data_IF_958654492392
#
_entry.id   IF_958654492392
#
_cell.length_a   1.000
_cell.length_b   1.000
_cell.length_c   1.000
_cell.angle_alpha   90.00
_cell.angle_beta   90.00
_cell.angle_gamma   90.00
#
_symmetry.space_group_name_H-M   'P 1'
#
loop_
_entity.id
_entity.type
_entity.pdbx_description
1 polymer ?
#
# COMPACT_ATOMS: atom_id res chain seq x y z
N UNK A 1 -0.24 -68.57 -39.02
CA UNK A 1 0.44 -69.43 -38.39
C UNK A 1 1.79 -68.98 -38.27
N UNK A 2 2.34 -68.37 -37.33
CA UNK A 2 3.38 -67.22 -36.82
C UNK A 2 3.09 -65.92 -37.16
N UNK A 3 3.04 -65.33 -35.73
CA UNK A 3 3.72 -64.04 -35.44
C UNK A 3 5.02 -63.67 -34.90
N UNK A 4 5.85 -62.84 -34.54
CA UNK A 4 5.68 -61.23 -35.05
C UNK A 4 6.78 -60.77 -35.62
N UNK A 5 6.68 -59.06 -36.05
CA UNK A 5 7.90 -58.99 -35.05
C UNK A 5 7.56 -57.12 -35.23
N UNK A 6 8.16 -56.59 -33.97
CA UNK A 6 7.58 -55.34 -33.58
C UNK A 6 8.91 -54.56 -33.36
N UNK A 7 8.36 -52.94 -33.34
CA UNK A 7 9.42 -51.69 -33.20
C UNK A 7 8.45 -50.94 -32.54
N UNK A 8 8.32 -50.27 -31.64
CA UNK A 8 7.69 -49.26 -30.56
C UNK A 8 8.11 -47.94 -30.93
N UNK A 9 6.75 -47.05 -31.75
CA UNK A 9 7.16 -45.71 -31.85
C UNK A 9 6.65 -45.29 -30.12
N UNK A 10 7.52 -44.31 -29.86
CA UNK A 10 7.84 -43.82 -28.87
C UNK A 10 6.97 -42.27 -28.85
N UNK A 11 5.93 -42.07 -28.49
CA UNK A 11 5.48 -41.13 -28.09
C UNK A 11 5.97 -39.99 -26.96
N UNK A 12 6.51 -38.98 -27.12
CA UNK A 12 7.03 -37.95 -26.64
C UNK A 12 6.25 -37.49 -25.75
N UNK A 13 5.81 -37.36 -24.94
CA UNK A 13 4.83 -36.35 -24.09
C UNK A 13 5.82 -34.82 -23.69
N UNK A 14 5.44 -34.05 -24.42
CA UNK A 14 6.01 -32.74 -24.44
C UNK A 14 4.95 -31.81 -23.32
N UNK A 15 5.66 -31.87 -22.26
CA UNK A 15 4.41 -31.24 -20.93
C UNK A 15 5.29 -29.32 -21.59
N UNK A 16 4.10 -28.95 -21.70
CA UNK A 16 4.05 -27.77 -22.14
C UNK A 16 3.88 -27.03 -20.72
N UNK A 17 5.02 -26.50 -20.34
CA UNK A 17 5.23 -25.43 -18.87
C UNK A 17 4.21 -25.04 -18.77
N UNK A 18 2.90 -24.85 -17.89
CA UNK A 18 1.86 -23.81 -17.86
C UNK A 18 2.52 -22.36 -16.82
N UNK A 19 2.95 -21.68 -17.58
CA UNK A 19 3.49 -20.33 -17.05
C UNK A 19 2.26 -19.75 -16.23
N UNK A 20 1.94 -19.77 -15.48
CA UNK A 20 0.60 -19.47 -14.44
C UNK A 20 1.54 -17.60 -14.09
N UNK A 21 1.05 -16.72 -14.69
CA UNK A 21 1.39 -15.77 -14.05
C UNK A 21 0.71 -15.25 -13.26
N UNK A 22 1.13 -15.17 -12.03
CA UNK A 22 -0.08 -15.26 -11.06
C UNK A 22 -0.17 -13.22 -10.68
N UNK A 23 -0.62 -12.58 -10.82
CA UNK A 23 -0.71 -11.48 -10.82
C UNK A 23 -1.48 -11.12 -9.86
N UNK A 24 -0.96 -11.30 -8.74
CA UNK A 24 -1.31 -11.17 -7.55
C UNK A 24 -1.25 -9.87 -7.28
N UNK A 25 -2.37 -9.00 -7.80
CA UNK A 25 -2.19 -7.62 -6.97
C UNK A 25 -2.41 -7.46 -5.82
N UNK A 26 -1.20 -7.52 -5.05
CA UNK A 26 -1.19 -7.09 -3.62
C UNK A 26 -1.81 -5.46 -3.46
N UNK A 27 -2.86 -5.53 -3.32
CA UNK A 27 -3.35 -4.25 -3.18
C UNK A 27 -2.49 -3.72 -1.73
N UNK A 28 -1.58 -3.33 -1.76
CA UNK A 28 -1.01 -2.93 0.17
C UNK A 28 -1.83 -2.04 0.84
N UNK A 29 -2.46 -2.16 1.18
CA UNK A 29 -3.66 -1.54 2.22
C UNK A 29 -2.75 -1.10 3.60
N UNK A 30 -2.72 0.37 2.89
CA UNK A 30 -1.69 1.49 3.83
C UNK A 30 -2.41 1.60 5.31
N UNK A 31 -2.28 0.90 6.01
CA UNK A 31 -2.45 1.12 7.67
C UNK A 31 -1.36 2.08 8.03
N UNK A 32 -1.81 2.48 9.05
CA UNK A 32 -0.21 3.22 10.41
C UNK A 32 0.08 2.14 10.42
N UNK A 33 1.80 2.45 10.37
CA UNK A 33 3.12 0.96 10.81
C UNK A 33 3.46 1.40 11.86
N UNK A 34 3.25 0.66 12.96
CA UNK A 34 4.07 0.23 14.32
C UNK A 34 4.87 -0.63 14.38
N UNK A 35 6.10 -0.57 15.07
CA UNK A 35 6.46 -1.96 15.95
C UNK A 35 7.25 -1.48 16.91
N UNK A 36 7.80 -2.40 18.08
CA UNK A 36 8.99 -2.01 19.48
C UNK A 36 9.85 -3.18 19.19
N UNK A 37 11.04 -2.96 19.02
CA UNK A 37 11.99 -4.09 19.42
C UNK A 37 12.42 -3.76 21.03
N UNK A 38 12.26 -4.16 21.48
CA UNK A 38 13.11 -4.06 22.91
C UNK A 38 14.87 -5.00 22.98
N UNK A 39 14.67 -5.77 21.78
CA UNK A 39 15.53 -6.74 22.23
C UNK A 39 15.99 -7.39 20.55
N UNK A 40 16.84 -7.65 20.06
CA UNK A 40 17.26 -8.31 18.78
C UNK A 40 17.92 -9.66 18.73
N UNK A 41 17.15 -10.41 18.69
CA UNK A 41 18.01 -12.29 18.75
C UNK A 41 18.45 -12.22 17.24
N UNK A 42 18.98 -13.69 17.18
CA UNK A 42 19.78 -13.70 15.79
C UNK A 42 18.44 -14.29 15.16
N UNK A 43 18.97 -14.10 13.44
CA UNK A 43 17.91 -14.25 12.74
C UNK A 43 16.48 -14.17 12.31
N UNK A 44 16.14 -13.08 13.18
CA UNK A 44 15.22 -12.41 13.28
C UNK A 44 14.41 -11.74 11.73
N UNK A 45 13.21 -12.47 11.28
CA UNK A 45 12.62 -12.68 10.44
C UNK A 45 12.34 -11.04 10.25
N UNK A 46 11.84 -10.41 10.87
CA UNK A 46 11.09 -9.04 11.06
C UNK A 46 12.12 -8.02 10.31
N UNK A 47 13.47 -8.29 10.34
CA UNK A 47 14.78 -7.67 10.06
C UNK A 47 15.23 -7.89 8.60
N UNK A 48 15.94 -7.03 7.66
CA UNK A 48 16.47 -7.43 6.41
C UNK A 48 17.86 -6.70 6.63
N UNK A 49 18.93 -8.28 6.40
CA UNK A 49 20.37 -7.39 6.32
C UNK A 49 20.98 -7.20 5.39
N UNK A 50 21.90 -6.26 5.24
CA UNK A 50 23.40 -6.52 4.32
C UNK A 50 24.21 -6.26 4.14
N UNK A 51 25.20 -6.31 3.79
CA UNK A 51 26.83 -6.15 4.19
C UNK A 51 27.27 -7.26 5.41
N UNK A 52 27.80 -6.33 6.10
CA UNK A 52 28.06 -6.71 7.57
C UNK A 52 27.31 -6.70 8.64
N UNK A 53 26.29 -6.69 8.21
CA UNK A 53 25.08 -6.59 9.61
C UNK A 53 24.77 -7.79 9.59
N UNK A 54 24.20 -7.97 11.24
CA UNK A 54 23.55 -9.09 12.16
C UNK A 54 23.18 -8.61 12.88
N UNK A 55 22.32 -9.62 13.73
CA UNK A 55 21.71 -9.68 14.91
C UNK A 55 22.89 -10.78 16.05
N UNK A 56 22.90 -9.95 17.06
CA UNK A 56 23.43 -11.40 17.75
C UNK A 56 23.34 -10.96 19.57
N UNK A 57 23.27 -11.45 20.64
CA UNK A 57 23.31 -11.23 22.09
C UNK A 57 22.65 -10.25 22.24
N UNK A 58 21.23 -10.16 21.58
CA UNK A 58 20.07 -8.86 21.64
C UNK A 58 20.33 -7.37 21.29
N UNK A 59 21.31 -7.88 20.82
CA UNK A 59 21.82 -6.10 19.74
C UNK A 59 21.85 -6.17 18.46
N UNK A 60 21.06 -5.03 17.43
CA UNK A 60 21.37 -4.83 16.56
C UNK A 60 22.51 -4.81 16.03
N UNK A 61 23.79 -5.58 15.19
CA UNK A 61 25.02 -4.90 14.76
C UNK A 61 25.42 -4.89 13.37
N UNK A 62 25.39 -3.25 13.07
CA UNK A 62 25.69 -2.59 11.93
C UNK A 62 27.09 -3.41 11.18
N UNK A 63 28.17 -3.03 11.94
CA UNK A 63 28.92 -3.08 11.67
C UNK A 63 30.10 -4.84 12.02
N UNK A 64 31.38 -5.24 11.52
CA UNK A 64 31.92 -6.05 12.15
C UNK A 64 32.73 -6.15 13.76
N UNK A 65 32.02 -7.71 14.41
CA UNK A 65 32.41 -7.10 15.36
C UNK A 65 33.64 -8.53 16.43
N UNK A 66 33.97 -9.26 15.23
CA UNK A 66 34.38 -10.60 15.79
C UNK A 66 36.08 -10.24 15.81
N UNK A 67 36.61 -10.92 16.78
CA UNK A 67 37.72 -11.14 17.24
C UNK A 67 39.11 -11.67 16.17
N UNK A 68 38.35 -12.79 15.50
CA UNK A 68 39.76 -13.38 14.64
C UNK A 68 39.06 -12.53 13.39
N UNK A 69 38.43 -11.94 12.69
CA UNK A 69 38.31 -11.56 11.08
C UNK A 69 39.36 -9.77 11.42
N UNK A 70 39.49 -9.29 10.16
CA UNK A 70 39.86 -8.02 9.30
C UNK A 70 38.28 -7.20 10.00
N UNK A 71 38.88 -6.19 10.88
CA UNK A 71 37.43 -5.54 10.89
C UNK A 71 37.43 -3.99 10.12
N UNK A 72 38.59 -3.67 9.59
CA UNK A 72 38.60 -2.70 8.86
C UNK A 72 37.68 -2.78 7.51
N UNK A 73 37.16 -1.38 7.14
CA UNK A 73 36.44 -1.28 5.55
C UNK A 73 35.29 -1.72 5.50
N UNK A 74 34.30 -2.40 6.96
CA UNK A 74 33.20 -2.90 7.43
C UNK A 74 31.92 -1.90 7.07
N UNK A 75 30.94 -2.28 6.48
CA UNK A 75 29.70 -1.68 5.86
C UNK A 75 28.85 -2.66 5.92
N UNK A 76 27.72 -1.74 6.53
CA UNK A 76 26.47 -2.85 6.81
C UNK A 76 25.21 -1.72 6.68
N UNK A 77 24.24 -2.46 6.36
CA UNK A 77 22.48 -2.19 6.31
C UNK A 77 21.28 -3.38 7.61
N UNK A 78 20.83 -2.64 8.56
CA UNK A 78 19.99 -3.36 8.87
C UNK A 78 18.91 -2.44 9.07
N UNK A 79 17.31 -3.14 8.33
CA UNK A 79 16.29 -2.61 7.87
C UNK A 79 15.27 -3.45 8.31
N UNK A 80 13.88 -2.47 8.41
CA UNK A 80 12.42 -3.12 8.59
C UNK A 80 11.90 -3.94 7.72
N UNK A 81 11.41 -5.42 7.77
CA UNK A 81 10.96 -5.82 6.58
C UNK A 81 10.21 -5.74 5.62
N UNK A 82 8.72 -4.66 6.05
CA UNK A 82 8.04 -3.85 5.73
C UNK A 82 8.13 -2.67 4.61
N UNK A 83 7.54 -2.43 3.92
CA UNK A 83 7.75 -1.04 3.34
C UNK A 83 6.72 -0.34 3.85
N UNK A 84 7.25 1.03 4.51
CA UNK A 84 6.54 1.92 4.89
C UNK A 84 5.92 2.84 3.99
N UNK A 85 4.63 3.47 3.66
CA UNK A 85 4.75 4.35 2.73
C UNK A 85 4.63 5.55 3.13
N UNK A 86 4.96 6.55 2.64
CA UNK A 86 5.55 7.83 3.17
C UNK A 86 4.76 9.14 2.47
N UNK A 87 3.94 8.65 1.14
CA UNK A 87 2.88 9.41 0.93
C UNK A 87 2.16 8.77 -0.11
N UNK A 88 0.85 9.32 -0.67
CA UNK A 88 -0.03 8.67 -1.43
C UNK A 88 -0.05 9.10 -2.27
N UNK A 89 0.24 8.50 -3.54
CA UNK A 89 0.53 9.08 -5.13
C UNK A 89 -0.69 9.89 -5.52
N UNK A 90 -1.91 9.34 -5.10
CA UNK A 90 -3.06 9.81 -6.06
C UNK A 90 -3.74 11.24 -5.18
N UNK A 91 -3.46 11.29 -4.11
CA UNK A 91 -3.90 12.55 -2.93
C UNK A 91 -2.70 13.66 -3.00
N UNK A 92 -1.25 13.25 -2.96
CA UNK A 92 0.19 13.76 -2.75
C UNK A 92 0.14 13.93 -1.01
N UNK A 93 -1.01 13.25 -0.12
CA UNK A 93 -0.47 13.73 1.21
C UNK A 93 0.93 12.86 1.49
N UNK A 94 1.09 13.37 2.77
CA UNK A 94 2.66 13.00 3.55
C UNK A 94 2.00 12.69 4.34
N UNK A 95 3.17 11.45 5.29
CA UNK A 95 2.60 10.28 6.35
C UNK A 95 3.61 11.11 6.97
N UNK A 96 3.02 11.04 8.64
CA UNK A 96 3.87 11.93 9.84
C UNK A 96 4.67 10.96 10.39
N UNK A 97 5.68 10.74 10.71
CA UNK A 97 6.05 9.34 11.13
C UNK A 97 7.34 9.77 12.57
N UNK A 98 7.29 9.02 13.77
CA UNK A 98 8.22 9.15 14.82
C UNK A 98 8.52 7.59 15.12
N UNK A 99 10.48 8.04 15.09
CA UNK A 99 11.20 6.66 15.59
C UNK A 99 11.76 7.01 16.79
N UNK A 100 12.35 6.28 17.50
CA UNK A 100 13.16 6.34 18.73
C UNK A 100 13.76 5.24 18.70
N UNK A 101 15.03 5.00 19.00
CA UNK A 101 16.00 4.35 19.05
C UNK A 101 17.17 4.73 20.04
N UNK A 102 17.79 3.31 21.11
CA UNK A 102 18.98 3.45 22.03
C UNK A 102 20.32 2.72 21.47
N UNK A 103 20.83 3.21 21.13
CA UNK A 103 21.70 2.95 19.99
C UNK A 103 23.90 2.73 21.14
N UNK A 104 25.03 2.30 20.62
CA UNK A 104 25.81 2.25 21.15
C UNK A 104 26.59 2.54 20.04
N UNK A 105 28.06 3.25 20.51
CA UNK A 105 28.80 4.14 19.44
C UNK A 105 30.36 3.80 20.07
N UNK A 106 30.90 2.76 19.90
CA UNK A 106 32.09 2.26 20.41
C UNK A 106 33.35 1.85 19.79
N UNK A 107 34.38 2.87 19.82
CA UNK A 107 35.93 2.67 18.80
C UNK A 107 36.34 1.22 19.66
N UNK A 108 37.16 0.26 18.88
CA UNK A 108 38.19 -0.73 19.07
C UNK A 108 39.33 -0.38 20.04
N UNK A 109 39.83 0.90 19.22
CA UNK A 109 41.16 1.49 19.71
C UNK A 109 41.00 3.11 19.99
N UNK A 110 41.63 3.18 21.56
CA UNK A 110 41.21 3.89 22.31
C UNK A 110 41.94 6.03 21.64
N UNK A 111 41.25 6.19 20.33
CA UNK A 111 41.65 7.29 20.23
C UNK A 111 41.80 7.31 18.49
N UNK A 112 41.53 6.27 17.96
CA UNK A 112 41.27 5.78 16.75
C UNK A 112 39.76 5.55 16.28
N UNK A 113 38.80 6.24 15.89
CA UNK A 113 37.24 5.94 16.24
C UNK A 113 36.79 6.42 14.78
N UNK A 114 35.78 5.80 13.92
CA UNK A 114 35.21 6.20 12.31
C UNK A 114 34.38 4.79 12.01
N UNK A 115 33.37 4.96 10.91
CA UNK A 115 32.92 6.67 10.85
C UNK A 115 31.53 7.08 11.03
N UNK A 116 31.19 6.31 11.07
CA UNK A 116 29.45 6.77 12.02
C UNK A 116 28.59 5.73 11.41
N UNK A 117 27.11 6.09 12.31
CA UNK A 117 26.17 5.51 11.70
C UNK A 117 24.90 6.62 11.56
N UNK A 118 24.12 5.50 10.80
CA UNK A 118 22.92 6.72 10.56
C UNK A 118 21.67 6.14 10.61
N UNK A 119 20.11 6.82 10.73
CA UNK A 119 18.85 5.99 10.40
C UNK A 119 18.47 6.64 9.04
N UNK A 120 18.46 5.77 7.74
CA UNK A 120 17.93 5.98 6.86
C UNK A 120 17.09 5.73 6.32
N UNK A 121 16.35 6.40 5.27
CA UNK A 121 15.08 6.43 4.16
C UNK A 121 15.03 6.03 3.03
N UNK A 122 15.27 5.06 2.49
CA UNK A 122 15.67 4.68 0.70
C UNK A 122 14.54 3.87 -0.06
N UNK A 123 15.03 3.86 -1.05
CA UNK A 123 13.88 2.81 -1.96
C UNK A 123 13.82 1.69 -1.21
N UNK A 124 13.13 0.66 -1.81
CA UNK A 124 12.70 -1.07 -0.94
C UNK A 124 13.80 -1.65 -1.02
N UNK A 125 14.74 -1.61 -2.44
CA UNK A 125 14.91 -2.76 -3.04
C UNK A 125 16.99 -1.78 -3.16
N UNK A 126 16.85 -0.79 -2.46
CA UNK A 126 18.33 0.15 -2.10
C UNK A 126 19.42 -0.76 -2.04
N UNK A 127 20.45 -1.53 -2.71
CA UNK A 127 21.64 -1.50 -2.08
C UNK A 127 22.67 -0.79 -1.37
N UNK A 128 23.38 -1.38 -0.58
CA UNK A 128 24.91 -0.79 -0.44
C UNK A 128 25.71 -0.65 -1.33
N UNK A 129 26.19 0.60 -1.90
CA UNK A 129 26.83 1.17 -3.52
C UNK A 129 28.24 0.24 -3.33
N UNK A 130 28.88 0.27 -4.17
CA UNK A 130 30.46 -0.37 -4.25
C UNK A 130 31.22 0.68 -3.78
N UNK A 131 32.14 0.31 -2.72
CA UNK A 131 32.85 1.13 -2.15
C UNK A 131 32.57 2.29 -1.49
N UNK A 132 31.51 1.81 -0.58
CA UNK A 132 30.50 2.54 0.59
C UNK A 132 30.97 2.23 1.83
N UNK A 133 32.14 2.01 2.22
CA UNK A 133 32.99 1.76 3.66
C UNK A 133 33.15 3.10 4.00
N UNK A 134 33.58 3.73 5.02
CA UNK A 134 34.35 4.72 5.82
C UNK A 134 33.14 6.03 5.94
N UNK A 135 33.32 6.61 5.38
CA UNK A 135 32.99 8.32 6.18
C UNK A 135 31.70 8.27 4.75
N UNK A 136 31.49 7.03 3.90
CA UNK A 136 30.38 7.26 3.22
C UNK A 136 29.26 6.47 3.91
N UNK A 137 29.03 5.99 4.98
CA UNK A 137 28.22 5.09 5.84
C UNK A 137 27.19 4.28 5.39
N UNK A 138 27.70 3.38 4.38
CA UNK A 138 27.11 2.54 3.79
C UNK A 138 26.14 2.63 2.83
N UNK A 139 26.04 3.91 2.57
CA UNK A 139 25.00 5.06 1.97
C UNK A 139 24.93 5.38 0.49
N UNK A 140 26.14 6.03 0.30
CA UNK A 140 26.38 6.59 -0.60
C UNK A 140 27.93 5.95 -1.39
N UNK A 141 27.77 5.92 -2.79
CA UNK A 141 29.21 5.86 -3.71
C UNK A 141 29.93 7.04 -3.96
N UNK A 142 31.51 6.70 -3.99
CA UNK A 142 32.22 8.08 -4.10
C UNK A 142 32.51 8.59 -5.00
N UNK A 143 31.33 8.14 -6.23
CA UNK A 143 31.09 9.04 -7.59
C UNK A 143 29.79 10.07 -7.15
N UNK A 144 29.12 9.45 -6.35
CA UNK A 144 27.94 10.37 -6.11
C UNK A 144 27.93 10.97 -4.97
N UNK A 145 28.21 10.79 -3.80
CA UNK A 145 28.69 11.01 -2.46
C UNK A 145 28.39 13.05 -2.37
N UNK A 146 29.50 13.36 -3.45
CA UNK A 146 29.14 15.09 -2.99
C UNK A 146 28.22 15.73 -4.18
N UNK A 147 27.56 15.26 -4.63
CA UNK A 147 26.44 15.35 -6.02
C UNK A 147 25.69 15.63 -6.15
N UNK A 148 25.10 15.50 -4.52
CA UNK A 148 23.33 15.38 -4.32
C UNK A 148 22.33 14.50 -5.33
N UNK A 149 23.23 13.97 -5.89
CA UNK A 149 22.65 13.32 -7.25
C UNK A 149 21.37 12.21 -6.98
N UNK A 150 20.28 12.96 -8.02
CA UNK A 150 18.95 11.95 -7.53
C UNK A 150 19.17 10.59 -7.79
N UNK A 151 19.81 10.14 -8.50
CA UNK A 151 20.36 8.44 -8.39
C UNK A 151 20.50 8.11 -6.75
N UNK A 152 20.54 8.73 -5.67
CA UNK A 152 21.33 8.24 -4.50
C UNK A 152 19.60 7.78 -3.70
N UNK A 153 18.63 8.65 -4.39
CA UNK A 153 17.38 8.69 -3.50
C UNK A 153 17.30 8.51 -1.98
N UNK A 154 18.27 8.93 -1.38
CA UNK A 154 18.02 8.62 0.41
C UNK A 154 17.96 9.88 0.94
N UNK A 155 17.24 9.74 2.08
CA UNK A 155 17.50 10.61 3.30
C UNK A 155 18.03 10.29 4.66
N UNK A 156 18.69 10.79 4.94
CA UNK A 156 19.30 10.27 6.12
C UNK A 156 19.20 10.63 7.25
N UNK A 157 19.95 10.49 9.03
CA UNK A 157 20.41 11.28 9.90
C UNK A 157 21.29 10.59 10.57
N UNK A 158 22.36 11.66 10.35
CA UNK A 158 23.89 10.50 10.46
C UNK A 158 23.93 11.07 11.66
N UNK A 159 25.33 10.21 12.43
CA UNK A 159 25.67 10.65 13.89
C UNK A 159 27.28 10.20 13.60
N UNK A 160 27.72 11.12 12.69
CA UNK A 160 29.40 11.11 12.60
C UNK A 160 30.37 10.98 13.73
N UNK A 161 31.43 10.62 13.50
CA UNK A 161 32.22 10.59 14.53
C UNK A 161 33.53 10.41 14.24
N UNK A 162 33.94 10.87 12.95
CA UNK A 162 35.27 11.14 12.35
C UNK A 162 35.55 12.08 10.74
N UNK A 163 35.52 13.21 11.02
CA UNK A 163 35.61 14.42 10.46
C UNK A 163 36.20 13.81 9.25
N UNK A 164 35.98 13.53 7.95
CA UNK A 164 36.52 13.64 6.67
C UNK A 164 36.69 14.66 6.30
N UNK A 165 38.20 15.81 5.59
CA UNK A 165 38.31 17.26 5.65
C UNK A 165 37.45 17.78 4.82
N UNK A 166 37.07 16.64 3.37
CA UNK A 166 36.46 17.23 2.50
C UNK A 166 35.06 17.53 2.46
N UNK A 167 34.36 17.36 3.63
CA UNK A 167 33.00 17.51 3.60
C UNK A 167 32.87 18.09 4.88
N UNK A 168 32.98 17.37 6.03
CA UNK A 168 32.30 17.66 7.28
C UNK A 168 32.85 19.16 8.04
N UNK A 169 31.61 19.31 9.10
CA UNK A 169 32.04 20.75 9.65
C UNK A 169 32.81 20.24 11.17
N UNK A 170 32.61 18.81 11.89
CA UNK A 170 33.49 18.41 12.90
C UNK A 170 33.43 17.25 12.98
N UNK A 171 34.95 16.66 14.33
CA UNK A 171 34.78 15.03 14.28
C UNK A 171 33.34 14.56 15.00
N UNK A 172 32.76 15.20 15.62
CA UNK A 172 31.57 14.83 16.82
C UNK A 172 30.23 15.19 16.11
N UNK A 173 29.78 15.01 15.41
CA UNK A 173 27.99 15.39 15.26
C UNK A 173 26.83 14.91 14.57
N UNK A 174 25.91 15.33 14.18
CA UNK A 174 24.40 14.85 14.33
C UNK A 174 24.11 15.61 12.83
N UNK A 175 23.89 15.06 11.37
CA UNK A 175 23.45 15.92 10.30
C UNK A 175 21.89 15.17 9.71
N UNK A 176 22.16 15.94 8.71
CA UNK A 176 20.78 15.73 8.09
C UNK A 176 21.22 15.55 6.75
N UNK A 177 21.09 14.34 6.18
CA UNK A 177 21.63 14.16 4.68
C UNK A 177 20.14 13.76 3.35
N UNK A 178 20.79 14.83 2.46
CA UNK A 178 19.38 14.73 1.27
C UNK A 178 20.30 14.07 0.12
N UNK A 179 20.36 13.03 -0.42
CA UNK A 179 20.97 12.85 -1.41
C UNK A 179 22.44 12.52 -1.29
N UNK A 180 22.98 12.77 -0.68
CA UNK A 180 24.76 13.48 -0.56
C UNK A 180 25.04 13.23 0.92
N UNK A 181 25.93 13.02 1.06
CA UNK A 181 27.18 12.58 2.45
C UNK A 181 26.99 13.69 3.21
N UNK A 182 27.21 15.16 2.25
CA UNK A 182 27.14 16.68 2.43
C UNK A 182 25.83 17.09 3.47
N UNK A 183 25.58 17.01 4.52
CA UNK A 183 24.85 17.60 5.16
C UNK A 183 23.52 19.08 5.11
N UNK A 184 22.43 18.55 4.84
CA UNK A 184 22.39 20.08 4.63
C UNK A 184 21.82 20.69 5.68
N UNK A 185 21.82 20.13 6.95
CA UNK A 185 21.52 20.83 8.24
C UNK A 185 22.36 20.03 9.17
N UNK A 186 23.40 19.98 10.01
CA UNK A 186 24.23 19.49 11.41
C UNK A 186 24.52 20.43 12.19
N UNK A 187 24.83 19.56 13.65
CA UNK A 187 25.08 20.35 14.98
C UNK A 187 26.25 19.63 15.12
N UNK A 188 27.02 20.31 16.28
CA UNK A 188 28.41 19.56 16.84
C UNK A 188 27.62 19.28 17.86
N UNK A 189 28.13 17.93 18.21
CA UNK A 189 27.63 16.91 19.54
C UNK A 189 28.54 17.47 20.36
N UNK A 190 28.31 17.95 21.85
CA UNK A 190 29.13 18.01 22.66
C UNK A 190 29.46 16.99 23.90
N UNK A 191 28.75 15.41 23.10
CA UNK A 191 29.21 14.52 24.38
C UNK A 191 30.07 14.04 23.88
N UNK A 192 30.83 12.68 24.25
CA UNK A 192 31.83 12.33 23.79
C UNK A 192 31.27 10.26 23.69
N UNK A 193 30.88 10.82 22.56
CA UNK A 193 30.28 9.40 21.34
C UNK A 193 31.47 8.35 21.34
N UNK A 194 32.46 8.10 21.46
CA UNK A 194 33.59 7.67 21.65
C UNK A 194 34.26 7.10 22.81
N UNK A 195 33.04 6.79 23.77
CA UNK A 195 33.39 6.28 25.36
C UNK A 195 32.19 5.10 25.60
N UNK A 196 31.64 4.59 24.18
CA UNK A 196 30.78 3.53 24.32
C UNK A 196 29.52 3.79 25.30
N UNK A 197 29.00 4.85 25.55
CA UNK A 197 28.22 5.66 26.57
C UNK A 197 26.77 5.27 25.36
N UNK A 198 25.57 5.07 26.06
CA UNK A 198 24.31 5.09 25.67
C UNK A 198 23.72 5.87 25.47
N UNK A 199 23.27 6.13 23.87
CA UNK A 199 22.54 7.03 23.24
C UNK A 199 21.38 6.87 22.89
N UNK A 200 20.62 8.20 22.89
CA UNK A 200 18.93 7.98 22.61
C UNK A 200 18.26 8.67 21.94
N UNK A 201 18.26 8.29 20.31
CA UNK A 201 17.96 9.40 19.59
C UNK A 201 16.24 9.33 18.74
N UNK A 202 15.95 10.22 19.17
CA UNK A 202 14.34 10.49 18.38
C UNK A 202 14.28 11.20 16.92
N UNK A 203 13.97 10.36 15.83
CA UNK A 203 13.83 11.45 14.43
C UNK A 203 12.57 11.55 14.51
N UNK A 204 12.08 12.52 13.77
CA UNK A 204 10.60 12.60 13.48
C UNK A 204 10.15 13.34 12.59
N UNK A 205 9.41 13.10 11.71
CA UNK A 205 8.59 14.15 10.73
C UNK A 205 7.29 14.44 10.51
N UNK A 206 7.15 15.65 10.60
CA UNK A 206 5.70 16.14 10.38
C UNK A 206 5.41 16.96 9.13
N UNK A 207 4.77 16.04 8.42
CA UNK A 207 4.18 16.17 6.98
C UNK A 207 3.12 17.27 6.54
N UNK A 208 3.07 18.26 7.73
CA UNK A 208 1.60 19.76 7.83
C UNK A 208 3.44 20.43 7.63
N UNK A 209 3.67 20.96 8.52
CA UNK A 209 5.00 21.62 8.56
C UNK A 209 6.09 21.40 7.90
N UNK A 210 5.93 20.35 7.04
CA UNK A 210 7.44 19.30 6.42
C UNK A 210 8.32 19.26 7.26
N UNK A 211 8.48 19.33 8.78
CA UNK A 211 9.89 19.37 9.26
C UNK A 211 10.49 17.88 9.78
N UNK A 212 11.42 17.64 9.15
CA UNK A 212 12.59 16.76 9.99
C UNK A 212 13.14 17.36 11.01
N UNK A 213 12.75 16.68 12.34
CA UNK A 213 13.17 16.95 13.44
C UNK A 213 14.01 15.92 13.98
N UNK A 214 15.73 15.83 14.58
CA UNK A 214 15.75 15.39 15.62
C UNK A 214 16.44 15.75 17.10
N UNK A 215 16.13 14.61 17.75
CA UNK A 215 16.55 14.84 19.33
C UNK A 215 17.26 14.02 19.89
N UNK A 216 18.49 14.18 20.40
CA UNK A 216 19.40 13.47 21.07
C UNK A 216 19.91 13.66 22.59
N UNK A 217 20.04 12.29 23.10
CA UNK A 217 20.46 12.52 24.95
C UNK A 217 20.81 11.53 24.81
N UNK A 218 21.78 11.51 26.06
CA UNK A 218 22.43 10.28 26.75
C UNK A 218 21.84 10.26 28.13
N UNK A 219 20.81 11.01 28.61
CA UNK A 219 20.19 10.77 29.85
C UNK A 219 19.65 8.94 30.02
N UNK A 220 19.87 8.18 31.37
CA UNK A 220 19.72 6.97 31.63
C UNK A 220 18.22 7.16 31.89
N UNK A 221 17.08 8.28 31.81
CA UNK A 221 15.82 8.03 31.66
C UNK A 221 15.38 9.24 30.87
N UNK A 222 15.26 8.65 29.78
CA UNK A 222 15.34 10.19 28.66
C UNK A 222 13.67 10.31 28.29
N UNK A 223 13.73 11.59 28.46
CA UNK A 223 12.39 12.30 27.90
C UNK A 223 12.44 13.19 27.12
N UNK A 224 11.87 12.61 26.07
CA UNK A 224 11.54 13.86 24.84
C UNK A 224 10.71 15.50 25.38
N UNK A 225 10.91 16.45 26.08
CA UNK A 225 10.27 17.01 25.90
C UNK A 225 9.69 18.38 24.86
N UNK A 226 9.76 17.82 24.06
CA UNK A 226 9.61 18.18 22.79
C UNK A 226 10.71 19.19 21.56
N UNK A 227 11.28 19.78 22.58
CA UNK A 227 12.23 20.23 21.86
C UNK A 227 13.19 19.63 20.85
N UNK A 228 14.14 19.75 20.03
CA UNK A 228 14.79 19.56 19.03
C UNK A 228 16.18 19.52 18.74
N UNK A 229 16.94 18.80 18.69
CA UNK A 229 18.55 19.41 19.07
C UNK A 229 18.98 20.03 17.68
N UNK A 230 18.27 19.35 16.26
CA UNK A 230 18.50 19.76 14.89
C UNK A 230 16.82 19.53 13.89
N UNK A 231 17.07 20.05 13.38
CA UNK A 231 15.91 20.32 12.39
C UNK A 231 16.11 20.97 10.72
N UNK A 232 15.46 20.23 9.97
CA UNK A 232 15.89 20.52 8.31
C UNK A 232 14.18 20.87 8.02
N UNK A 233 13.43 21.60 7.09
CA UNK A 233 12.51 22.09 6.28
C UNK A 233 12.69 20.87 5.24
N UNK A 234 11.65 20.05 4.76
CA UNK A 234 12.01 19.04 3.54
C UNK A 234 10.88 18.59 3.02
N UNK A 235 10.92 18.35 1.88
CA UNK A 235 9.46 17.78 1.41
C UNK A 235 9.62 16.30 0.86
N UNK A 236 9.89 15.26 1.34
CA UNK A 236 10.04 13.97 1.50
C UNK A 236 9.62 13.59 -0.21
N UNK A 237 8.79 13.85 -0.28
CA UNK A 237 7.73 13.59 -1.29
C UNK A 237 8.82 14.15 -2.96
N UNK A 238 9.97 14.42 -3.35
CA UNK A 238 10.59 15.53 -3.72
C UNK A 238 12.06 15.12 -4.32
N UNK A 239 12.41 14.00 -3.01
CA UNK A 239 13.57 12.95 -3.14
C UNK A 239 13.33 10.84 -2.81
N UNK A 240 12.45 10.76 -2.19
CA UNK A 240 12.04 9.58 -2.01
C UNK A 240 10.25 9.51 -2.70
N UNK A 241 10.84 7.73 -3.03
CA UNK A 241 9.06 7.40 -3.98
C UNK A 241 8.07 6.92 -2.77
N UNK A 242 6.90 6.26 -3.56
CA UNK A 242 5.64 6.47 -2.44
C UNK A 242 5.69 5.47 -1.40
N UNK A 243 6.98 4.21 -1.53
CA UNK A 243 7.18 3.52 -0.54
C UNK A 243 8.62 3.59 -0.19
N UNK A 244 9.16 3.61 0.91
CA UNK A 244 10.50 3.08 1.77
C UNK A 244 10.77 2.31 2.01
N UNK A 245 11.89 1.50 2.42
CA UNK A 245 12.22 1.15 3.39
C UNK A 245 13.09 2.12 4.70
N UNK A 246 13.09 1.77 5.49
CA UNK A 246 13.93 2.64 6.74
C UNK A 246 14.40 1.50 7.71
N UNK A 247 15.64 1.98 7.86
CA UNK A 247 16.25 0.99 8.36
C UNK A 247 18.02 1.84 9.18
N UNK A 248 18.74 1.15 9.98
CA UNK A 248 20.08 1.92 10.15
C UNK A 248 21.29 1.48 8.95
N UNK A 249 22.00 2.53 9.20
CA UNK A 249 23.62 1.97 8.37
C UNK A 249 24.29 1.96 9.47
N UNK A 250 25.48 1.31 8.99
CA UNK A 250 27.05 1.98 9.40
C UNK A 250 28.21 1.43 8.82
N UNK A 251 29.28 2.38 9.33
CA UNK A 251 30.59 1.93 8.42
C UNK A 251 32.09 2.39 9.11
N UNK A 252 32.60 1.82 8.82
CA UNK A 252 34.18 2.21 9.23
C UNK A 252 35.14 1.92 8.27
N UNK A 253 36.65 2.60 8.32
CA UNK A 253 37.46 2.65 7.60
C UNK A 253 38.56 1.81 7.92
N UNK A 254 39.73 2.57 7.92
CA UNK A 254 40.95 1.82 8.95
C UNK A 254 40.89 2.36 10.68
N UNK A 255 39.84 2.71 10.95
CA UNK A 255 39.97 2.97 12.44
C UNK A 255 38.75 2.30 12.62
N UNK A 256 38.92 1.28 13.46
CA UNK A 256 37.38 0.20 13.76
C UNK A 256 36.46 0.58 14.74
N UNK A 257 35.10 0.92 14.89
CA UNK A 257 34.18 1.43 15.58
C UNK A 257 33.28 0.21 15.49
N UNK A 258 32.41 0.01 16.64
CA UNK A 258 31.53 -1.40 16.74
C UNK A 258 30.18 -0.52 16.58
N UNK A 259 29.03 -0.29 16.31
CA UNK A 259 27.80 0.30 16.03
C UNK A 259 26.80 -0.64 16.46
N UNK A 260 26.65 -0.21 17.43
CA UNK A 260 25.15 -1.11 17.84
C UNK A 260 23.77 -0.65 18.21
N UNK A 261 22.49 -1.14 17.77
CA UNK A 261 21.38 -0.67 18.01
C UNK A 261 20.79 -1.60 19.38
N UNK A 262 20.23 -1.40 20.55
CA UNK A 262 20.18 -1.67 21.55
C UNK A 262 18.16 -1.88 21.77
N UNK A 263 17.56 -1.06 21.27
CA UNK A 263 16.17 -1.02 20.95
C UNK A 263 15.84 -0.20 19.67
N UNK A 264 14.92 -0.34 18.91
CA UNK A 264 14.11 -0.01 18.44
C UNK A 264 12.62 0.51 17.54
N UNK A 265 12.22 1.50 18.33
CA UNK A 265 10.72 2.02 17.81
C UNK A 265 10.29 2.91 16.49
N UNK A 266 9.38 2.79 16.27
CA UNK A 266 8.86 2.96 15.17
C UNK A 266 7.41 3.79 15.33
N UNK A 267 6.54 4.55 14.65
CA UNK A 267 5.19 4.73 14.40
C UNK A 267 4.81 6.11 13.63
N UNK A 268 3.39 5.66 12.24
CA UNK A 268 3.70 6.68 11.54
C UNK A 268 2.02 6.63 11.19
N UNK A 269 1.59 7.55 11.05
CA UNK A 269 0.15 8.70 11.08
C UNK A 269 -0.60 8.38 9.87
N UNK A 270 -0.31 7.31 8.67
CA UNK A 270 -1.09 7.13 7.69
C UNK A 270 -2.27 6.05 7.14
N UNK A 271 -3.21 6.35 8.56
CA UNK A 271 -4.48 5.44 7.93
C UNK A 271 -5.13 6.64 7.05
N UNK A 272 -5.42 5.56 5.62
CA UNK A 272 -5.93 6.15 4.29
C UNK A 272 -7.76 5.51 4.99
N UNK A 273 -8.06 6.21 4.95
CA UNK A 273 -9.79 6.77 5.08
C UNK A 273 -10.39 6.27 4.04
N UNK A 274 -10.52 5.11 3.51
CA UNK A 274 -10.71 5.19 2.29
C UNK A 274 -12.49 4.80 2.06
N UNK A 275 -13.34 6.17 1.78
CA UNK A 275 -14.86 5.99 1.32
C UNK A 275 -14.85 5.23 0.45
N UNK A 276 -15.29 4.00 0.62
CA UNK A 276 -15.43 2.73 -0.49
C UNK A 276 -14.95 3.05 -2.08
N UNK A 277 -14.09 3.09 -2.64
CA UNK A 277 -14.14 3.04 -4.51
C UNK A 277 -13.28 1.87 -4.77
N UNK A 278 -13.22 1.00 -4.18
CA UNK A 278 -12.87 0.22 -4.28
C UNK A 278 -13.92 -0.76 -5.81
N UNK A 279 -13.27 -0.34 -7.15
CA UNK A 279 -14.13 -0.66 -8.38
C UNK A 279 -13.76 -0.61 -9.71
N UNK A 280 -12.93 0.53 -9.80
CA UNK A 280 -12.13 0.97 -11.00
C UNK A 280 -10.77 0.36 -11.49
N UNK A 281 -9.94 -0.17 -10.02
CA UNK A 281 -8.98 -0.74 -10.96
C UNK A 281 -8.70 -2.18 -11.07
N UNK A 282 -9.75 -3.30 -10.51
CA UNK A 282 -10.32 -4.38 -10.81
C UNK A 282 -10.87 -4.44 -12.11
N UNK A 283 -11.58 -3.87 -12.15
CA UNK A 283 -12.54 -3.66 -13.85
C UNK A 283 -11.16 -3.10 -14.91
N UNK A 284 -9.77 -2.76 -14.35
CA UNK A 284 -8.65 -2.19 -15.10
C UNK A 284 -8.00 -3.52 -15.89
N UNK A 285 -7.53 -4.35 -14.49
CA UNK A 285 -6.48 -5.66 -14.51
C UNK A 285 -7.40 -6.42 -15.42
N UNK A 286 -8.73 -6.92 -14.85
CA UNK A 286 -9.40 -7.73 -16.39
C UNK A 286 -9.42 -7.26 -17.49
N UNK A 287 -10.14 -6.14 -17.51
CA UNK A 287 -9.59 -5.56 -18.60
C UNK A 287 -8.54 -6.18 -19.76
N UNK A 288 -7.70 -6.09 -19.09
CA UNK A 288 -6.24 -6.07 -19.98
C UNK A 288 -5.89 -7.06 -20.33
N UNK A 289 -5.89 -8.29 -18.94
CA UNK A 289 -5.85 -9.98 -19.35
C UNK A 289 -6.53 -10.15 -20.44
N UNK A 290 -7.88 -9.90 -19.87
CA UNK A 290 -8.69 -10.37 -21.16
C UNK A 290 -8.19 -9.70 -22.78
N UNK A 291 -7.96 -8.51 -22.82
CA UNK A 291 -7.45 -8.08 -24.08
C UNK A 291 -6.14 -8.52 -24.29
N UNK A 292 -5.34 -9.01 -23.87
CA UNK A 292 -3.99 -9.76 -24.58
C UNK A 292 -4.24 -11.21 -24.75
N UNK A 293 -5.08 -11.91 -23.83
CA UNK A 293 -5.14 -13.08 -24.34
C UNK A 293 -6.36 -12.93 -25.28
N UNK A 294 -7.14 -12.25 -25.88
CA UNK A 294 -7.96 -12.41 -26.80
C UNK A 294 -6.49 -12.00 -28.00
N UNK A 295 -6.43 -10.96 -27.60
CA UNK A 295 -5.86 -10.10 -29.21
C UNK A 295 -4.66 -11.27 -29.66
N UNK A 296 -3.77 -12.21 -28.75
CA UNK A 296 -2.59 -13.36 -28.95
C UNK A 296 -3.74 -14.29 -29.58
N UNK A 297 -5.02 -14.63 -29.02
CA UNK A 297 -6.09 -15.76 -29.71
C UNK A 297 -6.90 -15.44 -30.65
N UNK A 298 -6.81 -14.47 -31.28
CA UNK A 298 -7.59 -13.86 -32.13
C UNK A 298 -6.20 -13.86 -33.38
N UNK A 299 -5.12 -13.31 -33.38
CA UNK A 299 -4.02 -13.00 -33.59
C UNK A 299 -3.49 -14.77 -34.51
N UNK A 300 -3.27 -15.83 -33.54
CA UNK A 300 -3.36 -17.04 -33.53
C UNK A 300 -4.33 -17.67 -34.69
N UNK A 301 -5.56 -17.39 -33.97
CA UNK A 301 -6.76 -17.55 -34.96
C UNK A 301 -6.89 -17.06 -36.50
N UNK A 302 -6.61 -16.06 -36.53
CA UNK A 302 -6.61 -15.32 -38.06
C UNK A 302 -5.28 -16.00 -38.88
N UNK A 303 -4.42 -16.52 -38.49
CA UNK A 303 -2.98 -16.83 -39.07
C UNK A 303 -3.52 -18.01 -39.06
N UNK A 304 -4.00 -18.81 -38.29
CA UNK A 304 -5.04 -20.24 -38.73
C UNK A 304 -5.82 -20.56 -39.88
N UNK A 305 -7.08 -19.37 -39.79
CA UNK A 305 -8.29 -19.40 -40.51
C UNK A 305 -7.27 -18.70 -42.12
N UNK A 306 -6.19 -17.83 -41.68
CA UNK A 306 -5.65 -17.27 -43.16
C UNK A 306 -4.95 -18.85 -43.91
N UNK A 307 -4.29 -19.75 -42.84
CA UNK A 307 -4.43 -21.15 -43.52
C UNK A 307 -5.05 -22.01 -44.03
N UNK A 308 -6.37 -22.19 -43.01
CA UNK A 308 -6.82 -23.16 -43.93
C UNK A 308 -7.95 -22.46 -44.68
N UNK A 309 -7.95 -21.25 -45.13
CA UNK A 309 -9.18 -20.74 -46.49
C UNK A 309 -7.93 -21.10 -47.56
N UNK A 310 -6.72 -21.47 -47.80
CA UNK A 310 -6.24 -22.04 -48.97
C UNK A 310 -6.52 -23.45 -48.75
N UNK A 311 -6.74 -24.02 -48.02
CA UNK A 311 -7.43 -25.58 -47.89
C UNK A 311 -8.80 -25.56 -48.51
N UNK A 312 -9.84 -25.14 -48.02
CA UNK A 312 -11.04 -25.18 -48.75
C UNK A 312 -11.66 -24.73 -49.89
N UNK A 313 -10.22 -23.87 -50.61
CA UNK A 313 -10.71 -23.62 -51.95
C UNK A 313 -10.17 -24.20 -52.70
N UNK A 314 -10.52 -25.51 -52.98
CA UNK A 314 -10.60 -26.88 -54.12
C UNK A 314 -11.47 -27.63 -53.90
N UNK A 315 -12.28 -27.81 -53.28
CA UNK A 315 -13.17 -29.04 -52.96
C UNK A 315 -14.52 -29.04 -53.79
N UNK A 316 -14.89 -28.07 -54.27
CA UNK A 316 -16.46 -27.38 -54.73
C UNK A 316 -16.45 -27.06 -56.20
N UNK A 317 -15.88 -27.42 -56.89
CA UNK A 317 -16.62 -26.84 -58.21
C UNK A 317 -16.96 -27.93 -59.17
N UNK A 318 -18.26 -28.12 -58.76
CA UNK A 318 -19.39 -28.42 -60.20
C UNK A 318 -20.74 -28.68 -59.61
N UNK A 319 -21.59 -27.36 -60.48
CA UNK A 319 -22.41 -27.64 -60.80
C UNK A 319 -23.44 -26.64 -60.87
N UNK A 320 -23.55 -26.03 -62.26
CA UNK A 320 -24.60 -25.25 -62.69
C UNK A 320 -25.73 -25.14 -63.19
N UNK A 321 -26.65 -24.37 -62.00
CA UNK A 321 -27.89 -24.14 -62.94
C UNK A 321 -28.96 -22.86 -62.57
N UNK A 322 -29.40 -22.20 -63.42
CA UNK A 322 -29.82 -21.05 -63.51
C UNK A 322 -31.36 -21.09 -63.42
N UNK A 323 -32.14 -20.16 -62.44
CA UNK A 323 -33.34 -19.65 -62.69
C UNK A 323 -34.04 -18.30 -62.01
N UNK A 324 -34.38 -17.32 -62.82
CA UNK A 324 -34.80 -16.06 -62.21
C UNK A 324 -36.37 -16.91 -62.20
N UNK A 325 -37.73 -15.84 -61.16
CA UNK A 325 -38.92 -15.45 -61.21
C UNK A 325 -38.89 -14.01 -60.65
N UNK A 326 -40.44 -14.29 -60.61
CA UNK A 326 -41.01 -12.86 -60.08
C UNK A 326 -42.06 -12.96 -59.26
N UNK A 327 -42.32 -11.64 -58.57
CA UNK A 327 -43.68 -11.01 -58.62
C UNK A 327 -44.60 -11.32 -57.10
N UNK A 328 -44.81 -10.45 -56.08
CA UNK A 328 -45.98 -9.90 -56.15
C UNK A 328 -46.92 -10.17 -54.30
N UNK A 329 -47.35 -9.07 -53.58
CA UNK A 329 -48.28 -9.15 -52.93
C UNK A 329 -48.13 -10.29 -51.09
N UNK A 330 -48.40 -9.83 -50.39
CA UNK A 330 -48.65 -8.43 -49.44
C UNK A 330 -49.32 -8.33 -47.98
N UNK A 331 -48.92 -8.14 -47.05
CA UNK A 331 -49.91 -7.32 -46.49
C UNK A 331 -48.84 -6.64 -45.40
N UNK A 332 -49.60 -5.17 -44.95
CA UNK A 332 -49.32 -4.48 -44.56
C UNK A 332 -49.25 -3.89 -43.13
N UNK A 333 -48.72 -4.03 -41.83
CA UNK A 333 -48.73 -3.68 -41.10
C UNK A 333 -47.63 -2.23 -41.11
N UNK A 334 -48.03 -0.81 -40.26
CA UNK A 334 -47.13 0.07 -40.25
C UNK A 334 -46.38 0.37 -39.43
N UNK A 335 -45.40 -0.50 -39.74
CA UNK A 335 -44.43 0.24 -38.48
C UNK A 335 -43.81 1.63 -38.46
N UNK A 336 -44.21 2.48 -37.80
CA UNK A 336 -43.61 3.72 -37.40
C UNK A 336 -42.23 3.62 -37.18
N UNK A 337 -41.64 4.17 -38.38
CA UNK A 337 -40.07 4.18 -38.49
C UNK A 337 -39.37 4.90 -37.08
N UNK A 338 -39.17 4.27 -35.84
CA UNK A 338 -38.70 4.31 -34.95
C UNK A 338 -37.36 4.13 -35.07
N UNK A 339 -36.30 5.12 -35.20
CA UNK A 339 -34.75 5.08 -34.57
C UNK A 339 -34.32 3.75 -33.94
N UNK A 340 -33.10 3.41 -33.73
CA UNK A 340 -33.08 1.98 -33.35
C UNK A 340 -32.86 2.25 -31.46
N UNK A 341 -33.96 2.13 -30.90
CA UNK A 341 -33.92 2.70 -29.60
C UNK A 341 -33.04 1.87 -28.93
N UNK A 342 -32.51 2.28 -28.29
CA UNK A 342 -30.93 2.02 -26.99
C UNK A 342 -31.78 1.20 -25.98
N UNK A 343 -32.48 -0.08 -26.33
CA UNK A 343 -33.17 -0.48 -25.30
C UNK A 343 -32.03 -1.41 -24.69
N UNK A 344 -32.02 -1.16 -23.14
CA UNK A 344 -31.01 -1.36 -22.46
C UNK A 344 -30.70 -2.78 -22.03
N UNK A 345 -29.87 -3.72 -22.49
CA UNK A 345 -29.59 -4.95 -22.04
C UNK A 345 -30.04 -5.42 -20.64
N UNK A 346 -29.99 -4.28 -19.84
CA UNK A 346 -30.84 -5.09 -18.46
C UNK A 346 -32.37 -4.94 -18.87
N UNK A 347 -32.77 -4.17 -19.47
CA UNK A 347 -34.39 -3.89 -19.47
C UNK A 347 -34.59 -5.16 -20.84
N UNK A 348 -33.99 -5.50 -21.74
CA UNK A 348 -34.19 -6.60 -22.50
C UNK A 348 -34.55 -7.72 -21.53
N UNK A 349 -33.30 -8.24 -20.83
CA UNK A 349 -33.18 -9.16 -20.51
C UNK A 349 -34.25 -9.12 -19.66
N UNK A 350 -34.58 -8.53 -18.51
CA UNK A 350 -36.02 -8.30 -17.71
C UNK A 350 -37.20 -8.96 -18.31
N UNK A 351 -37.14 -8.59 -19.73
CA UNK A 351 -38.84 -8.57 -19.83
C UNK A 351 -38.61 -10.22 -20.35
N UNK A 352 -37.25 -10.66 -20.91
CA UNK A 352 -37.25 -11.90 -21.45
C UNK A 352 -37.54 -12.97 -19.77
N UNK A 353 -37.06 -12.67 -19.09
CA UNK A 353 -37.12 -12.91 -17.87
C UNK A 353 -38.55 -13.10 -17.26
N UNK A 354 -39.46 -12.16 -17.36
CA UNK A 354 -40.56 -11.61 -17.04
C UNK A 354 -41.83 -12.16 -18.24
N UNK A 355 -41.18 -12.88 -19.44
CA UNK A 355 -42.09 -14.04 -20.44
C UNK A 355 -41.72 -15.23 -20.27
N UNK A 356 -40.48 -15.74 -19.29
CA UNK A 356 -40.08 -17.01 -19.40
C UNK A 356 -39.07 -17.67 -20.51
N UNK A 357 -38.72 -16.19 -21.41
CA UNK A 357 -37.66 -16.83 -22.34
C UNK A 357 -35.99 -16.41 -22.05
N UNK A 358 -36.10 -16.34 -21.02
CA UNK A 358 -34.96 -16.41 -20.49
C UNK A 358 -33.36 -16.36 -21.40
N UNK A 359 -33.21 -17.76 -21.90
CA UNK A 359 -32.60 -18.12 -22.37
C UNK A 359 -32.04 -17.61 -23.86
N UNK A 360 -33.40 -16.90 -24.80
CA UNK A 360 -33.36 -15.99 -25.98
C UNK A 360 -32.49 -15.21 -25.79
N UNK A 361 -31.51 -14.43 -25.01
CA UNK A 361 -30.71 -13.65 -24.33
C UNK A 361 -29.35 -14.31 -24.31
N UNK A 362 -29.34 -15.69 -24.29
CA UNK A 362 -27.90 -16.35 -24.42
C UNK A 362 -28.09 -16.04 -26.16
N UNK A 363 -26.02 -15.91 -26.23
CA UNK A 363 -25.76 -15.88 -27.48
C UNK A 363 -25.12 -16.97 -28.37
N UNK A 364 -25.71 -16.55 -29.57
CA UNK A 364 -25.86 -17.62 -31.08
C UNK A 364 -24.85 -18.32 -30.88
N UNK A 365 -23.82 -18.18 -30.63
CA UNK A 365 -22.22 -18.12 -30.64
C UNK A 365 -21.57 -19.53 -29.70
N UNK A 366 -22.60 -19.60 -28.82
CA UNK A 366 -22.51 -20.50 -27.47
C UNK A 366 -22.87 -22.35 -27.93
N UNK A 367 -23.47 -22.25 -29.30
CA UNK A 367 -23.75 -23.63 -30.00
C UNK A 367 -24.33 -24.64 -29.72
N UNK A 368 -25.20 -24.10 -28.20
CA UNK A 368 -26.04 -24.94 -27.23
C UNK A 368 -24.96 -25.84 -26.06
N UNK A 369 -23.52 -25.49 -26.33
CA UNK A 369 -22.97 -26.07 -25.49
C UNK A 369 -22.45 -25.33 -24.16
N UNK A 370 -23.41 -25.58 -23.42
CA UNK A 370 -24.05 -25.28 -21.94
C UNK A 370 -25.53 -26.04 -21.55
N UNK A 371 -24.91 -25.56 -19.84
CA UNK A 371 -26.22 -26.75 -19.24
C UNK A 371 -26.94 -25.33 -18.64
N UNK A 372 -28.10 -25.20 -19.18
CA UNK A 372 -29.20 -24.80 -19.27
C UNK A 372 -29.50 -24.24 -17.83
N UNK A 373 -29.29 -25.05 -17.00
CA UNK A 373 -29.81 -24.08 -15.44
C UNK A 373 -28.54 -23.55 -14.65
N UNK A 374 -27.30 -23.90 -14.94
CA UNK A 374 -26.25 -23.15 -15.07
C UNK A 374 -26.56 -21.54 -15.27
N UNK A 375 -27.00 -21.49 -16.47
CA UNK A 375 -27.20 -20.42 -17.82
C UNK A 375 -28.51 -19.71 -17.39
N UNK A 376 -29.65 -20.51 -16.81
CA UNK A 376 -30.58 -19.56 -16.06
C UNK A 376 -30.31 -19.13 -14.70
N UNK A 377 -29.78 -19.62 -14.09
CA UNK A 377 -29.28 -19.43 -12.57
C UNK A 377 -28.37 -18.39 -13.14
N UNK A 378 -27.54 -18.13 -14.04
CA UNK A 378 -26.58 -17.06 -13.94
C UNK A 378 -27.04 -15.59 -13.86
N UNK A 379 -28.38 -16.30 -15.29
CA UNK A 379 -29.00 -15.31 -15.92
C UNK A 379 -29.89 -14.46 -14.81
N UNK A 380 -30.46 -15.20 -14.28
CA UNK A 380 -31.37 -14.51 -12.82
C UNK A 380 -30.42 -13.91 -11.49
N UNK A 381 -29.35 -14.66 -11.12
CA UNK A 381 -28.44 -13.56 -10.25
C UNK A 381 -28.35 -12.16 -11.12
N UNK A 382 -27.28 -12.31 -12.50
CA UNK A 382 -27.37 -10.98 -12.85
C UNK A 382 -28.03 -10.21 -12.75
N UNK A 383 -29.82 -10.78 -12.88
CA UNK A 383 -31.15 -9.45 -13.15
C UNK A 383 -30.74 -9.37 -11.29
N UNK A 384 -30.84 -10.10 -10.39
CA UNK A 384 -31.17 -9.55 -9.13
C UNK A 384 -29.86 -8.74 -8.80
N UNK A 385 -28.54 -8.88 -9.19
CA UNK A 385 -27.67 -7.68 -8.91
C UNK A 385 -27.96 -6.29 -9.56
N UNK A 386 -28.30 -6.40 -10.77
CA UNK A 386 -28.69 -5.00 -11.61
C UNK A 386 -30.19 -4.90 -10.76
N UNK A 387 -31.18 -5.25 -9.82
CA UNK A 387 -32.04 -4.60 -9.85
C UNK A 387 -32.17 -3.01 -9.39
N UNK A 388 -33.23 -2.04 -9.66
CA UNK A 388 -32.88 -0.97 -9.74
C UNK A 388 -32.90 -0.06 -8.32
N UNK A 389 -34.27 -0.74 -7.24
CA UNK A 389 -33.50 -0.69 -5.85
C UNK A 389 -32.17 -1.09 -5.55
N UNK A 390 -31.41 -0.41 -4.46
CA UNK A 390 -30.21 -1.06 -4.29
C UNK A 390 -30.73 -1.90 -2.91
N UNK A 391 -31.58 -1.73 -2.00
CA UNK A 391 -32.03 -2.26 -1.11
C UNK A 391 -32.32 -3.74 -1.15
N UNK A 392 -32.64 -4.25 -2.39
CA UNK A 392 -33.12 -5.36 -2.78
C UNK A 392 -32.33 -5.95 -3.61
N UNK A 393 -31.25 -5.50 -4.02
CA UNK A 393 -29.40 -6.44 -4.24
C UNK A 393 -29.20 -7.05 -3.38
N UNK A 394 -28.44 -8.63 -3.96
CA UNK A 394 -27.80 -9.09 -3.03
C UNK A 394 -26.67 -8.80 -2.76
N UNK A 395 -26.24 -9.62 -0.82
CA UNK A 395 -24.70 -9.42 -0.94
C UNK A 395 -24.25 -10.24 -1.53
N UNK A 396 -22.69 -10.30 -1.92
CA UNK A 396 -22.09 -11.01 -2.36
C UNK A 396 -22.09 -12.81 -1.69
N UNK A 397 -22.06 -12.72 -0.33
CA UNK A 397 -22.31 -14.25 0.15
C UNK A 397 -23.75 -14.62 -0.73
N UNK A 398 -24.71 -14.45 -0.61
CA UNK A 398 -26.09 -14.32 -1.27
C UNK A 398 -25.82 -15.08 -2.77
N UNK A 399 -25.27 -14.43 -3.23
CA UNK A 399 -24.54 -14.24 -5.33
C UNK A 399 -24.07 -15.74 -5.19
N UNK A 400 -22.64 -16.01 -4.44
CA UNK A 400 -22.48 -17.30 -4.11
C UNK A 400 -22.95 -18.64 -4.06
N UNK A 401 -23.76 -18.35 -2.68
CA UNK A 401 -24.50 -19.25 -2.43
C UNK A 401 -25.64 -19.86 -3.45
N UNK A 402 -26.24 -18.77 -4.59
CA UNK A 402 -27.19 -19.09 -5.69
C UNK A 402 -26.68 -19.59 -6.86
N UNK A 403 -25.10 -19.27 -7.04
CA UNK A 403 -24.41 -19.96 -8.00
C UNK A 403 -23.88 -21.07 -7.95
N UNK A 404 -23.37 -21.31 -6.68
CA UNK A 404 -22.94 -23.16 -6.22
C UNK A 404 -24.25 -23.82 -5.88
N UNK A 405 -25.25 -23.22 -6.06
CA UNK A 405 -26.53 -23.94 -5.82
C UNK A 405 -26.56 -24.60 -4.25
N UNK A 406 -26.30 -23.75 -3.54
CA UNK A 406 -26.31 -23.85 -2.39
C UNK A 406 -27.67 -22.94 -1.50
N UNK A 407 -28.19 -22.51 -2.45
CA UNK A 407 -29.45 -21.72 -1.88
C UNK A 407 -30.52 -21.39 -3.17
N UNK A 408 -32.03 -21.28 -2.76
CA UNK A 408 -32.54 -21.67 -4.17
C UNK A 408 -32.85 -20.17 -4.81
N UNK A 409 -33.02 -20.01 -5.80
CA UNK A 409 -32.71 -19.09 -7.10
C UNK A 409 -33.90 -17.68 -6.55
N UNK A 410 -33.69 -16.66 -6.33
CA UNK A 410 -34.43 -15.33 -6.26
C UNK A 410 -35.50 -15.02 -7.31
N UNK A 411 -36.85 -14.81 -6.50
CA UNK A 411 -38.02 -14.56 -7.16
C UNK A 411 -38.15 -13.02 -7.28
N UNK A 412 -37.87 -12.54 -8.71
CA UNK A 412 -37.55 -11.20 -8.95
C UNK A 412 -39.25 -10.87 -9.49
N UNK A 413 -39.74 -9.55 -9.57
CA UNK A 413 -40.88 -9.31 -10.25
C UNK A 413 -40.90 -9.43 -11.73
N UNK A 414 -41.61 -9.57 -12.49
CA UNK A 414 -41.92 -9.91 -13.80
C UNK A 414 -42.05 -8.90 -14.92
N UNK A 415 -41.73 -7.72 -14.27
CA UNK A 415 -41.48 -6.23 -14.97
C UNK A 415 -40.28 -5.59 -14.34
N UNK A 416 -39.41 -4.78 -14.86
CA UNK A 416 -38.11 -4.05 -14.23
C UNK A 416 -39.16 -2.82 -13.55
N UNK A 417 -38.65 -2.67 -12.21
CA UNK A 417 -39.49 -1.62 -11.49
C UNK A 417 -38.93 -0.29 -11.67
N UNK A 418 -39.64 0.47 -11.53
CA UNK A 418 -39.69 2.00 -12.07
C UNK A 418 -38.32 2.23 -10.56
N UNK A 419 -37.18 2.90 -10.79
CA UNK A 419 -36.74 3.41 -9.26
C UNK A 419 -37.17 4.75 -8.85
N UNK A 420 -37.84 4.00 -7.37
CA UNK A 420 -38.58 5.33 -6.58
C UNK A 420 -37.30 6.39 -5.84
N UNK A 421 -37.20 6.85 -5.96
CA UNK A 421 -35.52 8.20 -5.77
C UNK A 421 -36.95 8.96 -4.86
N UNK A 422 -36.40 8.79 -3.10
CA UNK A 422 -37.28 8.81 -2.48
C UNK A 422 -36.40 10.36 -1.82
N UNK A 423 -36.50 11.73 -2.47
CA UNK A 423 -35.79 13.12 -1.60
C UNK A 423 -35.98 12.95 -0.73
N UNK A 424 -35.06 13.09 0.34
CA UNK A 424 -35.13 13.65 1.96
C UNK A 424 -35.98 15.04 1.60
N UNK A 425 -37.54 14.99 3.17
CA UNK A 425 -37.69 16.17 3.17
C UNK A 425 -36.54 17.65 3.26
N UNK A 426 -36.56 18.28 3.05
CA UNK A 426 -35.46 19.36 2.56
C UNK A 426 -36.34 20.13 4.35
N UNK A 427 -34.88 20.30 5.41
CA UNK A 427 -35.53 21.10 6.62
C UNK A 427 -34.06 21.25 7.08
N UNK A 428 -34.07 22.21 8.01
CA UNK A 428 -32.66 22.43 8.74
C UNK A 428 -31.30 22.22 8.13
N UNK A 429 -30.82 23.64 7.22
CA UNK A 429 -29.60 24.15 7.30
C UNK A 429 -30.34 25.76 7.47
N UNK A 430 -30.51 26.21 8.22
CA UNK A 430 -31.05 27.33 8.77
C UNK A 430 -29.55 28.59 9.04
N UNK A 431 -29.14 28.68 7.66
CA UNK A 431 -27.81 29.92 8.08
C UNK A 431 -28.32 31.50 7.73
N UNK A 432 -28.33 31.81 8.78
CA UNK A 432 -28.73 33.65 9.40
C UNK A 432 -27.75 34.10 8.81
N UNK A 433 -27.67 34.52 7.58
CA UNK A 433 -27.25 35.79 7.26
C UNK A 433 -27.61 37.35 7.82
N UNK A 434 -26.94 37.99 8.58
CA UNK A 434 -27.40 39.63 9.03
C UNK A 434 -26.33 40.11 8.63
N UNK A 435 -26.52 40.76 7.69
CA UNK A 435 -26.24 41.84 6.77
C UNK A 435 -26.35 43.15 7.50
N UNK A 436 -25.35 43.70 7.91
CA UNK A 436 -25.41 45.49 8.50
C UNK A 436 -23.95 45.81 8.58
N UNK A 437 -23.20 46.47 8.37
CA UNK A 437 -22.27 47.18 7.78
C UNK A 437 -22.31 48.84 8.52
N UNK A 438 -21.36 49.24 9.17
CA UNK A 438 -20.82 50.82 9.33
C UNK A 438 -19.62 51.23 9.76
N UNK A 439 -19.67 52.10 9.48
CA UNK A 439 -17.93 52.74 9.90
C UNK A 439 -16.91 52.38 11.31
N UNK A 440 -15.29 52.58 10.70
CA UNK A 440 -14.36 52.01 11.64
C UNK A 440 -14.58 53.12 13.15
N UNK A 441 -13.85 52.82 14.37
CA UNK A 441 -13.10 53.31 14.87
C UNK A 441 -12.14 52.25 15.41
N UNK A 442 -10.90 53.15 16.10
CA UNK A 442 -9.86 51.73 16.94
C UNK A 442 -10.28 51.49 17.36
N UNK A 443 -8.96 50.06 18.04
CA UNK A 443 -8.85 49.85 19.05
C UNK A 443 -8.69 48.19 19.61
N UNK A 444 -7.65 47.60 20.32
CA UNK A 444 -7.52 45.82 20.41
C UNK A 444 -7.74 46.10 21.86
N UNK A 445 -8.73 44.54 22.33
CA UNK A 445 -8.51 43.90 23.57
C UNK A 445 -8.59 42.22 22.85
N UNK A 446 -7.64 41.59 23.81
CA UNK A 446 -7.75 39.99 23.64
C UNK A 446 -9.33 39.51 24.01
N UNK A 447 -9.50 38.30 23.71
CA UNK A 447 -10.55 37.44 24.08
C UNK A 447 -10.33 35.89 24.29
N UNK A 448 -10.24 35.54 25.12
CA UNK A 448 -9.50 33.63 25.44
C UNK A 448 -10.79 33.24 25.29
N UNK A 449 -11.01 31.90 24.61
CA UNK A 449 -11.76 30.97 24.29
C UNK A 449 -11.79 29.69 25.48
N UNK A 450 -12.82 29.36 26.42
CA UNK A 450 -12.96 28.26 27.05
C UNK A 450 -14.06 27.61 26.96
N UNK A 451 -13.64 26.47 26.50
CA UNK A 451 -14.38 25.11 26.31
C UNK A 451 -15.36 24.64 27.56
N UNK A 452 -16.43 25.25 27.89
CA UNK A 452 -16.68 24.30 29.05
C UNK A 452 -17.84 22.76 28.89
N UNK A 453 -17.59 21.78 28.77
CA UNK A 453 -18.32 20.88 29.02
C UNK A 453 -19.57 20.99 29.26
N UNK A 454 -20.55 20.26 28.34
CA UNK A 454 -21.89 20.33 28.90
C UNK A 454 -22.66 18.67 29.22
N UNK A 455 -22.98 18.51 30.16
CA UNK A 455 -23.42 17.22 30.88
C UNK A 455 -24.82 17.37 31.11
N UNK A 456 -25.75 16.39 30.26
CA UNK A 456 -27.20 16.51 30.56
C UNK A 456 -27.64 15.16 32.02
N UNK A 457 -28.79 15.75 32.46
CA UNK A 457 -29.24 15.01 33.54
C UNK A 457 -30.75 16.11 33.53
N UNK A 458 -31.84 15.73 34.02
CA UNK A 458 -32.32 14.50 34.90
C UNK A 458 -33.57 13.74 34.78
N UNK A 459 -34.33 12.52 35.06
CA UNK A 459 -35.16 12.29 35.48
C UNK A 459 -35.48 11.34 36.27
N UNK A 460 -35.96 11.91 37.69
CA UNK A 460 -37.05 10.53 38.87
C UNK A 460 -37.34 9.77 38.42
N UNK A 461 -37.50 8.86 40.09
CA UNK A 461 -37.34 9.16 41.38
C UNK A 461 -36.91 7.63 41.90
N UNK A 462 -37.37 8.06 43.42
CA UNK A 462 -37.28 6.87 44.64
C UNK A 462 -36.96 7.24 45.81
N UNK A 463 -37.40 7.07 47.24
CA UNK A 463 -36.77 7.24 48.36
C UNK A 463 -36.09 6.23 49.01
N UNK A 464 -35.48 6.93 49.98
CA UNK A 464 -35.38 6.43 51.24
C UNK A 464 -35.73 5.91 52.27
N UNK A 465 -35.75 5.85 53.07
CA UNK A 465 -34.10 6.20 54.56
C UNK A 465 -33.57 4.76 54.70
N UNK A 466 -32.65 4.60 56.14
CA UNK A 466 -32.29 6.17 57.05
C UNK A 466 -31.25 5.58 57.79
N UNK A 467 -30.63 6.52 58.45
CA UNK A 467 -30.04 6.71 59.89
C UNK A 467 -28.40 5.51 59.87
N UNK A 468 -27.61 6.37 60.57
CA UNK A 468 -26.34 5.65 61.04
C UNK A 468 -26.59 5.12 62.17
N UNK A 469 -25.11 5.14 62.57
CA UNK A 469 -24.26 4.35 63.99
C UNK A 469 -23.31 4.17 63.98
N UNK A 470 -22.15 4.05 65.30
CA UNK A 470 -21.35 4.89 65.57
C UNK A 470 -20.40 3.59 66.43
N UNK A 471 -18.65 4.37 65.82
CA UNK A 471 -17.98 3.95 66.59
C UNK A 471 -17.19 2.67 67.41
N UNK A 472 -15.80 2.55 67.14
CA UNK A 472 -14.37 2.45 68.09
C UNK A 472 -13.75 1.10 67.69
N UNK A 473 -12.87 0.87 68.38
CA UNK A 473 -11.48 0.26 69.06
C UNK A 473 -11.64 -1.04 68.25
N UNK A 474 -10.38 -2.22 68.49
CA UNK A 474 -8.84 -1.38 68.64
C UNK A 474 -7.77 -2.33 67.81
N UNK A 475 -6.53 -2.04 67.46
CA UNK A 475 -5.26 -2.55 68.09
C UNK A 475 -5.31 -4.19 68.56
N UNK A 476 -4.41 -4.86 69.23
CA UNK A 476 -3.19 -4.95 68.48
C UNK A 476 -2.72 -6.27 67.80
N UNK A 477 -1.78 -6.67 66.66
CA UNK A 477 -0.37 -6.49 67.12
C UNK A 477 0.42 -6.37 65.89
#
# INVERSE_FOLDING_TARGET
MALPNSIPCLVQSQKIPTLVFSISTLFLYANSLSFNFTSFSPNMANISFQGDAFSSNDVLQLTKNAKDVNLTGSAGRASYYKPVRLWDARTRRLTDFTTHFTFVMKAVDSGRYGDGMSFFIAPLDSPIPQDSSGGLLALFSPHTALSASKENQIVAVEFDSKKDIEWDPSDNHVGIDVNSIVSVASVDWKSSIKTGSKANAWVSYNSTTKNLSVFLTYAENPEFGGNSTLHYIIDLREFLPEWVRIGFSASTGDWVEIHNILSWTFESSLEVSDKKKTGLGVGLAVGIGVLTTFGIGVLCFVLCWRKNRTRCEKDNEAIDVSMDDEFEKGLGLRETRQEPSKVRLVEWVWNLYGEGQLLDAVDKMLCTDFDERQMECLMIVGLWCCHPDYTLRPSIRQVINVLNFEAPLPTLPSKLPVPMYYAPPMSMCKFSYTSSGITADSERYRTQCSCSSCSTNSSMLSAGPTKALLNTRKSDI
#
